data_IF_432553355418
#
_entry.id   IF_432553355418
#
_cell.length_a   1.000
_cell.length_b   1.000
_cell.length_c   1.000
_cell.angle_alpha   90.00
_cell.angle_beta   90.00
_cell.angle_gamma   90.00
#
_symmetry.space_group_name_H-M   'P 1'
#
loop_
_entity.id
_entity.type
_entity.pdbx_description
1 polymer ?
#
# COMPACT_ATOMS: atom_id res chain seq x y z
N UNK A 1 -15.59 -22.40 10.45
CA UNK A 1 -15.72 -21.97 8.31
C UNK A 1 -15.04 -20.47 8.82
N UNK A 2 -13.59 -20.44 8.56
CA UNK A 2 -12.60 -19.28 7.98
C UNK A 2 -13.15 -19.06 6.76
N UNK A 3 -13.59 -17.60 6.53
CA UNK A 3 -14.11 -17.40 5.33
C UNK A 3 -13.46 -17.12 4.29
N UNK A 4 -14.21 -17.62 2.92
CA UNK A 4 -13.58 -17.67 1.20
C UNK A 4 -12.62 -15.96 1.27
N UNK A 5 -11.04 -16.62 1.06
CA UNK A 5 -10.69 -15.66 0.84
C UNK A 5 -11.33 -14.70 -0.65
N UNK A 6 -11.51 -13.60 -0.60
CA UNK A 6 -11.40 -12.89 -1.64
C UNK A 6 -10.02 -12.97 -2.53
N UNK A 7 -10.71 -13.16 -3.87
CA UNK A 7 -9.58 -12.57 -5.06
C UNK A 7 -8.42 -11.98 -4.49
N UNK A 8 -7.01 -11.89 -4.40
CA UNK A 8 -5.86 -11.11 -4.00
C UNK A 8 -6.16 -9.82 -4.61
N UNK A 9 -6.08 -8.72 -3.87
CA UNK A 9 -5.82 -7.37 -4.13
C UNK A 9 -4.56 -7.21 -5.01
N UNK A 10 -4.17 -6.30 -5.66
CA UNK A 10 -2.99 -6.39 -6.06
C UNK A 10 -1.82 -5.50 -5.19
N UNK A 11 -1.90 -5.34 -4.28
CA UNK A 11 -1.28 -5.05 -3.03
C UNK A 11 -0.11 -3.40 -3.21
N UNK A 12 0.69 -3.03 -3.17
CA UNK A 12 1.45 -2.14 -4.11
C UNK A 12 1.67 -2.32 -4.99
N UNK A 13 1.81 -3.13 -5.62
CA UNK A 13 1.39 -3.25 -7.47
C UNK A 13 0.81 -1.78 -8.27
N UNK A 14 -0.07 -1.74 -7.65
CA UNK A 14 -1.59 -0.94 -7.99
C UNK A 14 -1.01 0.11 -8.84
N UNK A 15 -0.12 0.99 -8.17
CA UNK A 15 0.16 2.56 -8.62
C UNK A 15 1.43 2.43 -8.36
N UNK A 16 2.25 3.45 -9.19
CA UNK A 16 3.75 3.46 -8.20
C UNK A 16 3.45 4.18 -7.47
N UNK A 17 4.84 4.24 -6.31
CA UNK A 17 5.25 5.14 -5.34
C UNK A 17 5.14 6.24 -5.43
N UNK A 18 4.73 7.18 -4.78
CA UNK A 18 5.28 8.47 -5.04
C UNK A 18 5.29 9.15 -3.42
N UNK A 19 6.01 10.00 -3.11
CA UNK A 19 5.98 10.60 -1.55
C UNK A 19 5.44 11.85 -1.70
N UNK A 20 4.23 11.94 -0.76
CA UNK A 20 3.47 12.50 -0.14
C UNK A 20 3.90 14.45 0.61
N UNK A 21 3.49 15.37 0.17
CA UNK A 21 3.71 16.41 0.58
C UNK A 21 2.60 16.93 0.66
N UNK A 22 2.17 17.61 2.52
CA UNK A 22 1.16 18.26 2.79
C UNK A 22 1.79 19.45 3.43
N UNK A 23 0.34 20.55 3.31
CA UNK A 23 0.79 21.60 4.19
C UNK A 23 0.08 21.33 5.34
N UNK A 24 1.59 21.56 6.14
CA UNK A 24 1.58 21.52 7.85
C UNK A 24 0.78 23.22 8.01
N UNK A 25 0.03 23.10 9.09
CA UNK A 25 -1.25 24.43 9.74
C UNK A 25 -0.42 25.30 10.41
N UNK A 26 1.08 24.94 10.42
CA UNK A 26 2.36 25.83 10.86
C UNK A 26 2.99 26.79 9.71
N UNK A 27 3.28 27.74 10.29
CA UNK A 27 4.23 28.70 9.54
C UNK A 27 5.73 28.43 9.62
N UNK A 28 6.26 28.47 9.03
CA UNK A 28 7.94 28.45 8.88
C UNK A 28 8.10 29.45 9.05
N UNK A 29 9.40 29.73 9.83
CA UNK A 29 10.07 31.13 10.30
C UNK A 29 10.33 31.97 9.46
N UNK A 30 10.08 31.64 7.91
CA UNK A 30 10.19 33.12 6.76
C UNK A 30 8.86 33.12 6.45
N UNK A 31 7.45 32.86 7.05
CA UNK A 31 6.30 33.06 6.89
C UNK A 31 5.47 32.25 5.52
N UNK A 32 6.09 31.47 5.50
CA UNK A 32 5.73 30.19 4.28
C UNK A 32 4.89 29.37 4.75
N UNK A 33 3.55 28.41 4.37
CA UNK A 33 3.67 27.47 5.21
C UNK A 33 4.25 26.33 5.53
N UNK A 34 4.33 25.55 6.88
CA UNK A 34 5.29 24.67 6.43
C UNK A 34 4.97 23.65 5.79
N UNK A 35 5.50 22.30 5.31
CA UNK A 35 4.86 21.28 4.77
C UNK A 35 5.58 20.04 5.20
N UNK A 36 4.82 18.89 5.90
CA UNK A 36 5.32 17.81 6.06
C UNK A 36 5.47 16.77 4.74
N UNK A 37 6.76 16.24 4.67
CA UNK A 37 7.07 15.36 3.76
C UNK A 37 6.79 13.65 4.21
N UNK A 38 5.89 13.01 3.85
CA UNK A 38 5.31 11.39 4.12
C UNK A 38 6.28 10.66 2.87
N UNK A 39 7.30 9.61 3.65
CA UNK A 39 7.80 9.05 2.91
C UNK A 39 7.03 7.15 3.03
N UNK A 40 5.58 7.25 3.27
CA UNK A 40 4.97 5.88 3.70
C UNK A 40 3.82 5.92 2.32
N UNK A 41 3.96 4.63 2.36
CA UNK A 41 3.21 4.12 0.67
C UNK A 41 1.60 4.48 1.58
N UNK A 42 1.47 4.12 2.91
CA UNK A 42 -0.10 4.58 3.39
C UNK A 42 -0.66 5.83 3.89
N UNK A 43 0.25 7.13 3.14
CA UNK A 43 -0.11 8.05 3.02
C UNK A 43 -0.65 8.26 1.50
N UNK A 44 -0.39 7.36 0.16
CA UNK A 44 -0.48 7.73 -0.85
C UNK A 44 -2.64 7.39 -0.75
N UNK A 45 -3.03 8.43 -1.52
CA UNK A 45 -4.55 8.56 -1.79
C UNK A 45 -4.85 7.06 -2.09
N UNK A 46 -4.25 5.98 -3.35
CA UNK A 46 -4.76 4.96 -3.39
C UNK A 46 -4.82 4.03 -2.37
N UNK A 47 -4.05 4.09 -1.30
CA UNK A 47 -3.71 3.27 0.07
C UNK A 47 -4.02 3.74 1.23
N UNK A 48 -4.73 4.73 1.58
CA UNK A 48 -5.29 5.47 2.53
C UNK A 48 -6.13 3.91 3.83
N UNK A 49 -6.62 3.67 2.69
CA UNK A 49 -7.48 2.77 3.34
C UNK A 49 -7.03 1.51 3.86
N UNK A 50 -5.48 1.32 4.13
CA UNK A 50 -5.32 -0.06 3.83
C UNK A 50 -4.24 -0.03 4.92
N UNK A 51 -3.56 -1.16 6.27
CA UNK A 51 -2.31 -0.36 6.90
C UNK A 51 -1.44 -1.19 5.96
N UNK A 52 0.00 -1.21 6.57
CA UNK A 52 1.06 -1.56 5.58
C UNK A 52 1.03 -3.23 5.46
N UNK A 53 0.58 -3.90 6.93
CA UNK A 53 0.43 -5.50 6.54
C UNK A 53 -0.14 -6.16 5.82
N UNK A 54 -1.40 -5.54 5.70
CA UNK A 54 -2.54 -5.39 4.82
C UNK A 54 -1.52 -5.90 3.08
N UNK A 55 -1.41 -4.50 2.65
CA UNK A 55 -0.37 -4.58 2.11
C UNK A 55 0.31 -5.25 1.41
N UNK A 56 1.41 -5.85 2.54
CA UNK A 56 2.70 -6.76 2.69
C UNK A 56 1.97 -8.21 2.07
N UNK A 57 0.99 -8.27 3.08
CA UNK A 57 0.01 -9.29 2.39
C UNK A 57 -0.61 -9.91 1.49
N UNK A 58 -0.70 -8.90 0.43
CA UNK A 58 -1.64 -8.87 -0.47
C UNK A 58 -0.46 -9.13 -1.72
N UNK A 59 0.75 -8.00 -1.67
CA UNK A 59 1.66 -8.62 -2.20
C UNK A 59 2.23 -10.13 -2.17
N UNK A 60 2.00 -11.18 -1.11
CA UNK A 60 2.14 -12.27 -1.01
C UNK A 60 1.60 -13.10 -2.10
N UNK A 61 0.34 -12.81 -1.85
CA UNK A 61 -0.87 -14.13 -2.09
C UNK A 61 -0.61 -14.14 -3.64
N UNK A 62 0.18 -13.48 -4.61
CA UNK A 62 0.62 -14.00 -5.87
C UNK A 62 1.42 -14.99 -5.93
N UNK A 63 2.49 -14.88 -4.49
CA UNK A 63 3.81 -15.83 -4.40
C UNK A 63 3.14 -17.57 -3.83
N UNK A 64 1.73 -17.12 -2.83
CA UNK A 64 1.05 -18.43 -2.27
C UNK A 64 0.41 -19.18 -3.42
N UNK A 65 -0.26 -18.29 -4.32
CA UNK A 65 -1.07 -18.65 -5.22
C UNK A 65 -0.11 -19.45 -6.93
N UNK A 66 0.89 -19.36 -7.24
CA UNK A 66 1.50 -19.90 -8.11
C UNK A 66 2.46 -21.49 -7.63
N UNK A 67 2.06 -21.68 -6.59
CA UNK A 67 2.76 -23.31 -6.54
C UNK A 67 2.08 -23.94 -5.77
N UNK A 68 0.79 -23.81 -5.52
CA UNK A 68 -0.54 -24.06 -5.70
C UNK A 68 -1.10 -25.00 -6.74
N UNK A 69 -0.75 -24.23 -8.28
CA UNK A 69 -1.26 -24.32 -9.27
C UNK A 69 -0.44 -25.16 -9.98
N UNK A 70 0.62 -25.10 -9.97
CA UNK A 70 1.94 -25.79 -10.92
C UNK A 70 2.41 -27.03 -9.86
N UNK A 71 1.66 -27.43 -9.09
CA UNK A 71 1.94 -28.56 -8.55
C UNK A 71 0.46 -30.33 -9.10
N UNK A 72 -0.37 -29.30 -10.27
CA UNK A 72 -1.56 -30.17 -10.34
C UNK A 72 -1.69 -30.14 -11.88
N UNK A 73 -1.15 -29.95 -12.77
CA UNK A 73 -0.90 -30.21 -14.00
C UNK A 73 -0.15 -30.93 -14.56
N UNK A 74 -0.09 -32.02 -14.84
CA UNK A 74 0.84 -33.63 -15.35
C UNK A 74 1.99 -32.84 -16.07
#
# INVERSE_FOLDING_TARGET
MFGQQAAAAPGTRSVPYQKIVEKDGTNSANGQPATATFLTITAMPAYLSKSMEELRWEDYQPWFGRTAAAVFTA
#
